data_IF_989359837055
#
_entry.id   IF_989359837055
#
_cell.length_a   1.000
_cell.length_b   1.000
_cell.length_c   1.000
_cell.angle_alpha   90.00
_cell.angle_beta   90.00
_cell.angle_gamma   90.00
#
_symmetry.space_group_name_H-M   'P 1'
#
loop_
_entity.id
_entity.type
_entity.pdbx_description
1 polymer ?
#
# COMPACT_ATOMS: atom_id res chain seq x y z
N UNK A 1 -1.54 -15.56 18.19
CA UNK A 1 -2.71 -14.49 18.32
C UNK A 1 -2.47 -13.20 17.31
N UNK A 2 -3.19 -13.28 16.10
CA UNK A 2 -2.91 -12.13 15.21
C UNK A 2 -2.83 -10.73 15.79
N UNK A 3 -1.74 -10.16 15.54
CA UNK A 3 -1.64 -8.10 15.53
C UNK A 3 -3.15 -7.29 15.78
N UNK A 4 -3.57 -6.78 16.58
CA UNK A 4 -4.87 -5.44 16.62
C UNK A 4 -4.39 -4.68 15.34
N UNK A 5 -5.09 -4.90 14.48
CA UNK A 5 -5.44 -3.89 12.88
C UNK A 5 -4.70 -2.38 13.42
N UNK A 6 -3.91 -1.81 12.99
CA UNK A 6 -3.41 -0.55 12.86
C UNK A 6 -2.63 0.04 11.82
N UNK A 7 -3.24 0.99 11.21
CA UNK A 7 -2.02 1.94 9.78
C UNK A 7 -1.99 3.30 10.88
N UNK A 8 -0.28 2.67 10.69
CA UNK A 8 0.86 4.15 11.15
C UNK A 8 1.08 5.02 9.74
N UNK A 9 1.03 6.11 10.23
CA UNK A 9 2.11 6.84 9.11
C UNK A 9 3.11 7.70 9.14
N UNK A 10 3.89 7.10 8.22
CA UNK A 10 5.29 7.93 8.75
C UNK A 10 6.19 8.79 7.84
N UNK A 11 5.33 10.37 7.58
CA UNK A 11 5.63 11.19 6.42
C UNK A 11 7.11 11.23 6.28
N UNK A 12 7.44 11.31 4.99
CA UNK A 12 9.04 11.52 4.74
C UNK A 12 9.31 12.95 4.13
N UNK A 13 8.62 13.02 3.46
CA UNK A 13 8.45 15.02 3.11
C UNK A 13 6.97 15.15 2.50
N UNK A 14 6.87 16.29 1.24
CA UNK A 14 5.48 17.06 1.08
C UNK A 14 4.97 16.04 0.27
N UNK A 15 5.49 15.31 -0.21
CA UNK A 15 4.71 14.29 -1.25
C UNK A 15 5.20 12.69 -1.34
N UNK A 16 5.85 12.25 -0.24
CA UNK A 16 5.91 11.12 0.20
C UNK A 16 5.58 10.39 1.23
N UNK A 17 5.39 9.34 1.52
CA UNK A 17 4.40 9.37 3.02
C UNK A 17 4.58 7.34 2.64
N UNK A 18 4.72 6.88 3.75
CA UNK A 18 4.65 5.14 4.26
C UNK A 18 3.49 5.23 5.05
N UNK A 19 2.75 4.43 4.99
CA UNK A 19 1.83 3.91 5.37
C UNK A 19 2.28 2.28 5.83
N UNK A 20 2.46 2.08 7.26
CA UNK A 20 2.77 0.94 7.87
C UNK A 20 1.35 0.34 8.24
N UNK A 21 0.56 -1.08 7.87
CA UNK A 21 -0.39 -1.89 8.04
C UNK A 21 0.03 -3.12 9.07
N UNK A 22 -1.05 -3.09 10.40
CA UNK A 22 -0.49 -4.12 10.93
C UNK A 22 -1.36 -5.34 11.05
N UNK A 23 -1.46 -6.56 11.16
CA UNK A 23 -2.62 -7.45 11.62
C UNK A 23 -3.47 -7.89 10.17
N UNK A 24 -4.82 -7.65 10.18
CA UNK A 24 -5.29 -8.61 9.31
C UNK A 24 -6.25 -7.44 8.51
N UNK A 25 -6.13 -7.84 7.23
CA UNK A 25 -6.97 -6.55 6.39
C UNK A 25 -8.21 -7.64 5.60
N UNK A 26 -8.89 -7.02 6.19
CA UNK A 26 -10.52 -7.73 5.59
C UNK A 26 -11.50 -6.68 5.26
N UNK A 27 -12.69 -7.59 5.58
CA UNK A 27 -14.13 -6.89 4.80
C UNK A 27 -14.73 -5.66 6.34
N UNK A 28 -13.65 -5.86 7.33
CA UNK A 28 -14.02 -5.43 8.74
C UNK A 28 -13.31 -4.79 8.62
N UNK A 29 -11.66 -4.36 8.28
CA UNK A 29 -10.58 -3.54 8.15
C UNK A 29 -10.45 -2.39 7.06
N UNK A 30 -10.63 -3.10 6.24
CA UNK A 30 -10.17 -2.28 4.79
C UNK A 30 -10.98 -1.38 5.23
N UNK A 31 -11.86 -0.61 4.96
CA UNK A 31 -12.33 0.14 5.23
C UNK A 31 -11.51 1.76 5.92
N UNK A 32 -11.00 1.41 7.28
CA UNK A 32 -10.11 1.99 7.66
C UNK A 32 -8.93 2.69 6.42
N UNK A 33 -8.43 1.76 5.81
CA UNK A 33 -7.32 1.63 5.13
C UNK A 33 -7.59 2.54 4.19
N UNK A 34 -8.97 2.23 3.82
CA UNK A 34 -9.39 2.87 2.48
C UNK A 34 -9.51 4.66 2.79
N UNK A 35 -9.68 4.61 3.92
CA UNK A 35 -9.90 5.90 4.29
C UNK A 35 -8.52 6.94 4.61
N UNK A 36 -7.43 6.18 5.01
CA UNK A 36 -6.64 6.41 5.43
C UNK A 36 -5.55 7.09 4.23
N UNK A 37 -5.76 6.12 3.18
CA UNK A 37 -4.93 6.28 1.93
C UNK A 37 -5.83 7.16 1.53
N UNK A 38 -7.44 7.63 1.58
CA UNK A 38 -8.07 8.40 0.70
C UNK A 38 -7.26 10.14 0.95
N UNK A 39 -7.85 10.32 2.74
CA UNK A 39 -6.78 11.32 3.17
C UNK A 39 -5.32 11.81 2.76
N UNK A 40 -4.53 10.90 2.75
CA UNK A 40 -3.23 10.69 2.07
C UNK A 40 -3.45 11.49 0.63
N UNK A 41 -4.15 10.98 -0.30
CA UNK A 41 -4.39 11.27 -1.52
C UNK A 41 -4.53 13.12 -1.64
N UNK A 42 -5.57 13.08 -0.88
CA UNK A 42 -6.54 14.39 -0.90
C UNK A 42 -5.47 15.22 -0.20
N UNK A 43 -4.45 15.14 0.87
CA UNK A 43 -3.46 15.84 1.31
C UNK A 43 -2.49 16.10 0.22
N UNK A 44 -2.25 15.84 -1.08
CA UNK A 44 -1.41 15.78 -1.93
C UNK A 44 0.15 15.26 -2.13
N UNK A 45 -0.79 14.22 -1.14
CA UNK A 45 0.64 12.75 -0.95
C UNK A 45 0.67 11.96 -1.73
N UNK A 46 0.95 11.67 -2.85
CA UNK A 46 0.88 10.97 -4.11
C UNK A 46 1.53 10.06 -4.35
N UNK A 47 3.07 9.89 -3.70
CA UNK A 47 4.00 9.25 -3.52
C UNK A 47 3.82 8.22 -2.39
N UNK A 48 3.11 7.14 -2.31
CA UNK A 48 2.95 6.63 -1.00
C UNK A 48 3.47 5.05 -1.26
N UNK A 49 4.35 4.65 -0.10
CA UNK A 49 4.26 3.66 -0.05
C UNK A 49 3.79 2.79 1.25
N UNK A 50 2.83 1.41 0.50
CA UNK A 50 2.39 0.32 1.96
C UNK A 50 2.90 -0.43 2.08
N UNK A 51 3.79 -0.39 3.53
CA UNK A 51 4.44 -1.20 4.20
C UNK A 51 3.63 -2.72 4.84
N UNK A 52 3.46 -3.46 4.08
CA UNK A 52 3.02 -5.06 4.96
C UNK A 52 3.70 -5.97 5.77
N UNK A 53 4.94 -5.48 6.38
CA UNK A 53 5.84 -6.26 7.09
C UNK A 53 5.15 -6.76 7.87
N UNK A 54 4.35 -6.14 8.41
CA UNK A 54 3.54 -6.45 9.69
C UNK A 54 1.78 -7.01 9.50
N UNK A 55 1.74 -7.12 8.23
CA UNK A 55 0.04 -7.65 8.02
C UNK A 55 0.64 -9.25 7.89
N UNK A 56 -0.46 -9.43 8.37
CA UNK A 56 -0.70 -11.58 8.60
C UNK A 56 -1.52 -12.16 7.43
N UNK A 57 -2.52 -11.28 7.31
CA UNK A 57 -3.39 -11.72 5.84
C UNK A 57 -4.14 -10.05 5.39
N UNK A 58 -4.21 -10.69 3.87
CA UNK A 58 -5.29 -10.10 3.35
C UNK A 58 -6.09 -10.31 2.54
N UNK A 59 -7.09 -9.84 2.03
CA UNK A 59 -8.17 -10.82 1.17
C UNK A 59 -8.81 -9.78 0.11
N UNK A 60 -9.57 -9.71 -0.69
CA UNK A 60 -9.73 -9.64 -1.87
C UNK A 60 -10.33 -8.12 -1.42
N UNK A 61 -10.99 -7.76 -0.43
CA UNK A 61 -11.45 -6.62 0.06
C UNK A 61 -10.51 -5.33 0.02
N UNK A 62 -9.16 -6.15 0.47
CA UNK A 62 -7.73 -5.21 0.97
C UNK A 62 -7.39 -4.86 -0.66
N UNK A 63 -7.51 -6.47 -1.62
CA UNK A 63 -6.85 -5.94 -2.75
C UNK A 63 -7.71 -4.94 -3.75
N UNK A 64 -9.01 -4.99 -3.42
CA UNK A 64 -9.75 -3.73 -4.13
C UNK A 64 -9.44 -2.55 -3.66
N UNK A 65 -9.25 -2.23 -2.36
CA UNK A 65 -8.38 -1.07 -1.69
C UNK A 65 -7.32 -0.22 -2.39
N UNK A 66 -6.20 -1.41 -2.81
CA UNK A 66 -5.04 -1.35 -3.29
C UNK A 66 -5.18 -0.74 -4.71
N UNK A 67 -5.93 -1.26 -5.11
CA UNK A 67 -6.07 -1.08 -6.94
C UNK A 67 -6.60 0.14 -6.73
N UNK A 68 -7.72 0.83 -6.26
CA UNK A 68 -8.70 1.77 -5.89
C UNK A 68 -7.46 2.33 -5.95
N UNK A 69 -6.79 2.53 -4.51
CA UNK A 69 -5.40 3.87 -4.75
C UNK A 69 -4.87 4.08 -5.79
N UNK A 70 -4.34 2.68 -6.36
CA UNK A 70 -3.24 2.87 -7.86
C UNK A 70 -4.57 4.10 -8.89
N UNK A 71 -5.20 3.53 -8.86
CA UNK A 71 -6.11 4.30 -9.98
C UNK A 71 -5.96 5.90 -9.61
N UNK A 72 -6.32 6.11 -8.33
CA UNK A 72 -6.31 7.83 -8.13
C UNK A 72 -5.22 8.07 -8.29
N UNK A 73 -4.13 7.73 -7.73
CA UNK A 73 -3.23 7.88 -7.67
C UNK A 73 -2.54 8.31 -9.15
N UNK A 74 -2.72 7.24 -9.97
CA UNK A 74 -2.94 7.59 -11.59
C UNK A 74 -3.15 8.72 -11.96
N UNK A 75 -4.09 9.64 -11.60
CA UNK A 75 -5.16 10.47 -11.84
C UNK A 75 -4.16 12.05 -11.68
N UNK A 76 -3.28 11.43 -10.28
CA UNK A 76 -2.47 12.94 -10.07
C UNK A 76 -0.92 12.58 -10.24
N UNK A 77 -0.58 11.96 -11.30
CA UNK A 77 0.75 11.53 -11.29
C UNK A 77 1.40 11.23 -10.30
N UNK A 78 0.93 10.25 -9.14
CA UNK A 78 1.21 9.51 -8.31
C UNK A 78 1.71 8.52 -8.64
N UNK A 79 1.96 7.70 -7.20
CA UNK A 79 2.89 6.28 -7.43
C UNK A 79 2.89 5.30 -6.24
N UNK A 80 2.59 4.34 -6.29
CA UNK A 80 2.21 3.61 -4.90
C UNK A 80 3.59 2.18 -5.11
N UNK A 81 4.01 1.99 -3.88
CA UNK A 81 4.52 0.70 -3.81
C UNK A 81 4.30 -0.19 -2.46
N UNK A 82 4.47 -1.32 -2.68
CA UNK A 82 4.00 -2.09 -1.72
C UNK A 82 5.36 -2.73 -1.04
N UNK A 83 5.55 -2.80 0.14
CA UNK A 83 6.92 -3.61 0.85
C UNK A 83 5.97 -4.91 1.74
N UNK A 84 6.58 -5.57 1.14
CA UNK A 84 6.51 -7.15 1.65
C UNK A 84 7.87 -8.06 1.64
N UNK A 85 7.29 -9.07 3.02
CA UNK A 85 8.42 -10.07 3.02
C UNK A 85 7.94 -11.62 2.95
N UNK A 86 6.53 -11.50 3.29
CA UNK A 86 5.47 -12.35 3.44
C UNK A 86 5.03 -13.37 1.91
N UNK A 87 5.46 -14.58 1.90
CA UNK A 87 5.39 -15.50 0.40
C UNK A 87 3.91 -15.70 0.62
N UNK A 88 3.58 -15.98 1.72
CA UNK A 88 1.65 -16.07 1.38
C UNK A 88 1.04 -14.77 0.94
N UNK A 89 1.45 -14.10 0.93
CA UNK A 89 0.86 -12.56 0.84
C UNK A 89 1.73 -12.24 -1.07
N UNK A 90 2.92 -12.34 -0.64
CA UNK A 90 3.35 -12.89 -2.43
C UNK A 90 2.54 -13.52 -3.32
N UNK A 91 2.54 -14.64 -3.02
CA UNK A 91 1.76 -15.39 -4.06
C UNK A 91 0.29 -15.23 -4.19
N UNK A 92 -0.76 -14.37 -3.17
CA UNK A 92 -1.74 -14.03 -3.41
C UNK A 92 -1.96 -12.69 -4.39
N UNK A 93 -0.58 -12.03 -4.76
CA UNK A 93 -0.52 -11.05 -5.50
C UNK A 93 -0.17 -12.07 -7.05
N UNK A 94 0.85 -12.53 -7.08
CA UNK A 94 0.94 -13.61 -7.95
C UNK A 94 0.01 -13.82 -8.64
N UNK A 95 -1.25 -14.84 -7.62
CA UNK A 95 -2.02 -15.27 -8.36
C UNK A 95 -3.40 -14.49 -8.89
N UNK A 96 -3.30 -13.62 -8.45
CA UNK A 96 -4.10 -12.44 -9.16
C UNK A 96 -3.77 -11.84 -9.60
N UNK A 97 -2.83 -11.77 -10.18
CA UNK A 97 -2.44 -10.99 -11.27
C UNK A 97 -1.90 -9.93 -10.60
N UNK A 98 -1.52 -9.67 -9.77
CA UNK A 98 -1.44 -7.70 -8.99
C UNK A 98 0.05 -7.97 -8.89
N UNK A 99 0.86 -8.32 -8.86
CA UNK A 99 2.51 -8.18 -9.12
C UNK A 99 2.50 -8.06 -10.41
N UNK A 100 1.72 -7.88 -11.46
CA UNK A 100 2.04 -7.16 -12.37
C UNK A 100 1.50 -5.55 -12.81
N UNK A 101 0.72 -5.46 -11.30
CA UNK A 101 0.44 -3.85 -11.60
C UNK A 101 0.78 -3.22 -10.07
N UNK A 102 1.83 -3.71 -9.29
CA UNK A 102 2.12 -3.13 -8.23
C UNK A 102 3.57 -3.33 -8.02
N UNK A 103 4.05 -2.28 -7.35
CA UNK A 103 5.85 -2.74 -7.39
C UNK A 103 5.77 -3.01 -6.32
N UNK A 104 6.53 -4.37 -6.16
CA UNK A 104 6.54 -4.52 -4.92
C UNK A 104 8.09 -5.10 -4.62
N UNK A 105 8.53 -4.71 -3.14
CA UNK A 105 10.05 -4.81 -3.23
C UNK A 105 10.07 -5.11 -1.69
N UNK A 106 11.40 -5.20 -1.07
CA UNK A 106 11.55 -6.11 0.24
C UNK A 106 11.96 -5.17 1.18
N UNK A 107 11.87 -3.88 0.99
CA UNK A 107 12.44 -3.41 2.10
C UNK A 107 11.49 -1.67 2.01
N UNK A 108 11.52 -0.81 3.13
CA UNK A 108 10.84 0.57 3.04
C UNK A 108 11.81 1.79 2.30
N UNK A 109 13.22 1.44 2.24
CA UNK A 109 13.98 2.23 1.46
C UNK A 109 14.01 1.88 -0.26
N UNK A 110 13.66 0.83 -0.67
CA UNK A 110 13.83 0.86 -1.51
C UNK A 110 12.15 1.49 -2.44
N UNK A 111 11.22 0.82 -1.30
CA UNK A 111 9.85 1.29 -1.70
C UNK A 111 10.18 2.94 -2.01
N UNK A 112 10.58 3.72 -1.13
CA UNK A 112 10.81 4.86 -0.56
C UNK A 112 11.12 5.40 -2.06
N UNK A 113 12.49 4.89 -2.54
CA UNK A 113 12.82 5.40 -3.42
C UNK A 113 12.32 5.05 -5.16
N UNK A 114 11.69 3.87 -5.02
CA UNK A 114 10.54 3.81 -6.36
C UNK A 114 9.68 4.74 -6.53
N UNK A 115 9.13 5.14 -5.76
CA UNK A 115 7.84 5.82 -5.77
C UNK A 115 8.80 7.73 -6.05
N UNK A 116 9.46 7.86 -5.46
CA UNK A 116 10.30 8.87 -6.10
C UNK A 116 10.61 8.92 -7.16
N UNK A 117 10.94 8.08 -8.16
CA UNK A 117 11.36 8.10 -9.51
C UNK A 117 10.44 7.72 -10.15
N UNK A 118 9.12 7.16 -9.73
CA UNK A 118 8.03 6.90 -10.90
C UNK A 118 7.23 7.53 -11.13
N UNK A 119 6.37 7.74 -12.09
CA UNK A 119 5.73 8.67 -12.36
C UNK A 119 4.40 7.67 -13.09
N UNK A 120 3.30 7.73 -12.52
CA UNK A 120 1.56 6.69 -12.86
C UNK A 120 1.34 7.54 -14.26
N UNK A 121 1.77 7.92 -15.10
CA UNK A 121 1.44 8.45 -16.02
C UNK A 121 1.75 7.43 -17.43
#
# INVERSE_FOLDING_TARGET
MAPEFAVTEHPIDATRHVLAVRGEIDLFTAPELKQVLAECIEAGRVRVVVDLTETTFLDSTALGVLIGAVKRLRSRDGALAIVNLDENIAKTFEITGLDQIFTIVPSRDEAIEAVALATAG
#
